data_IF_758916195914
#
_entry.id   IF_758916195914
#
_cell.length_a   1.000
_cell.length_b   1.000
_cell.length_c   1.000
_cell.angle_alpha   90.00
_cell.angle_beta   90.00
_cell.angle_gamma   90.00
#
_symmetry.space_group_name_H-M   'P 1'
#
loop_
_entity.id
_entity.type
_entity.pdbx_description
1 polymer ?
#
# COMPACT_ATOMS: atom_id res chain seq x y z
N UNK A 1 -24.17 39.03 28.58
CA UNK A 1 -23.72 38.40 26.87
C UNK A 1 -22.37 38.53 26.17
N UNK A 2 -22.08 37.99 25.96
CA UNK A 2 -20.34 38.11 25.17
C UNK A 2 -19.60 37.29 25.81
N UNK A 3 -19.49 35.66 25.08
CA UNK A 3 -18.47 35.32 25.60
C UNK A 3 -18.58 34.60 24.40
N UNK A 4 -17.47 34.74 23.03
CA UNK A 4 -16.87 34.82 21.63
C UNK A 4 -15.30 35.09 21.90
N UNK A 5 -14.63 33.51 21.55
CA UNK A 5 -13.51 33.61 21.53
C UNK A 5 -12.68 32.54 22.45
N UNK A 6 -12.98 31.15 21.81
CA UNK A 6 -11.82 29.98 22.22
C UNK A 6 -12.42 28.96 20.91
N UNK A 7 -11.88 28.94 19.88
CA UNK A 7 -10.44 29.06 19.19
C UNK A 7 -10.38 27.56 18.59
N UNK A 8 -10.50 27.43 17.28
CA UNK A 8 -10.81 25.96 16.89
C UNK A 8 -9.81 25.76 15.87
N UNK A 9 -8.77 25.79 16.86
CA UNK A 9 -7.50 25.90 16.00
C UNK A 9 -6.96 24.26 15.41
N UNK A 10 -7.57 22.98 15.34
CA UNK A 10 -6.69 22.07 15.51
C UNK A 10 -6.98 21.49 14.04
N UNK A 11 -7.34 22.36 13.42
CA UNK A 11 -7.84 21.83 11.59
C UNK A 11 -6.78 22.00 10.85
N UNK A 12 -5.11 22.73 11.42
CA UNK A 12 -4.09 22.68 10.60
C UNK A 12 -3.30 21.66 10.21
N UNK A 13 -3.33 20.67 10.49
CA UNK A 13 -2.05 19.29 10.29
C UNK A 13 -2.60 18.63 9.68
N UNK A 14 -3.63 18.64 8.38
CA UNK A 14 -4.20 17.62 7.60
C UNK A 14 -3.44 18.27 6.63
N UNK A 15 -2.24 18.04 5.66
CA UNK A 15 -2.72 18.31 4.21
C UNK A 15 -1.26 18.96 3.67
N UNK A 16 -0.29 18.54 3.62
CA UNK A 16 0.55 18.66 2.68
C UNK A 16 1.47 17.36 1.35
N UNK A 17 0.80 17.19 0.44
CA UNK A 17 1.33 16.78 -0.21
C UNK A 17 1.99 15.17 -0.37
N UNK A 18 1.15 14.45 -0.41
CA UNK A 18 1.78 13.20 -1.01
C UNK A 18 1.73 13.10 -2.37
N UNK A 19 2.52 13.20 -2.82
CA UNK A 19 2.74 13.08 -4.97
C UNK A 19 2.09 11.64 -5.32
N UNK A 20 0.71 11.98 -5.84
CA UNK A 20 0.42 10.98 -6.46
C UNK A 20 0.91 10.56 -7.50
N UNK A 21 1.63 9.58 -7.48
CA UNK A 21 2.29 8.76 -8.34
C UNK A 21 1.61 7.82 -8.95
N UNK A 22 0.37 7.99 -9.95
CA UNK A 22 -0.28 7.11 -10.32
C UNK A 22 0.92 6.10 -11.49
N UNK A 23 1.10 5.18 -11.13
CA UNK A 23 1.50 4.64 -12.20
C UNK A 23 0.47 3.21 -12.29
N UNK A 24 0.23 3.69 -13.88
CA UNK A 24 -0.69 2.86 -14.29
C UNK A 24 -0.30 1.71 -15.17
N UNK A 25 -0.42 0.21 -14.51
CA UNK A 25 0.60 -1.01 -15.36
C UNK A 25 0.04 -0.71 -16.75
N UNK A 26 0.89 -0.63 -17.58
CA UNK A 26 0.30 -0.72 -19.25
C UNK A 26 0.43 -2.18 -19.63
N UNK A 27 0.55 -3.37 -19.14
CA UNK A 27 0.51 -4.65 -19.61
C UNK A 27 0.36 -5.42 -18.46
N UNK A 28 -1.04 -6.02 -18.07
CA UNK A 28 -1.35 -6.77 -16.80
C UNK A 28 -0.96 -8.53 -17.63
N UNK A 29 -0.95 -9.36 -17.08
CA UNK A 29 -1.31 -10.73 -17.51
C UNK A 29 -2.95 -11.42 -17.16
N UNK A 30 -3.24 -11.88 -17.40
CA UNK A 30 -4.82 -12.20 -17.32
C UNK A 30 -5.34 -12.38 -16.18
N UNK A 31 -4.50 -12.62 -15.23
CA UNK A 31 -4.94 -12.67 -13.24
C UNK A 31 -3.47 -12.53 -12.47
N UNK A 32 -2.80 -11.56 -12.95
CA UNK A 32 -1.63 -10.96 -12.26
C UNK A 32 -2.72 -9.48 -11.50
N UNK A 33 -2.11 -9.85 -9.73
CA UNK A 33 -2.44 -8.57 -9.20
C UNK A 33 -1.90 -7.20 -9.49
N UNK A 34 -2.88 -6.23 -9.46
CA UNK A 34 -1.92 -5.12 -9.67
C UNK A 34 -2.70 -4.27 -8.33
N UNK A 35 -1.30 -2.53 -7.86
CA UNK A 35 -1.65 -2.03 -6.87
C UNK A 35 -1.82 -1.03 -7.50
N UNK A 36 -2.82 -0.30 -7.35
CA UNK A 36 -3.19 0.62 -6.88
C UNK A 36 -3.65 1.69 -6.00
N UNK A 37 -2.66 2.67 -5.78
CA UNK A 37 -3.79 4.11 -5.15
C UNK A 37 -4.67 4.81 -5.09
N UNK A 38 -5.75 5.15 -4.79
CA UNK A 38 -6.72 5.53 -5.12
C UNK A 38 -7.53 6.12 -3.51
N UNK A 39 -7.12 6.79 -3.17
CA UNK A 39 -7.27 7.30 -2.12
C UNK A 39 -6.53 6.42 -0.57
N UNK A 40 -6.82 5.03 -0.61
CA UNK A 40 -6.35 4.24 -0.52
C UNK A 40 -5.45 3.13 -1.11
N UNK A 41 -4.68 2.36 -0.48
CA UNK A 41 -4.32 1.00 -0.85
C UNK A 41 -5.04 0.26 -1.74
N UNK A 42 -4.90 -0.06 -2.67
CA UNK A 42 -6.28 -1.18 -3.39
C UNK A 42 -5.27 -2.41 -4.28
N UNK A 43 -5.41 -3.50 -4.13
CA UNK A 43 -5.24 -4.23 -4.52
C UNK A 43 -5.87 -4.93 -5.63
N UNK A 44 -5.94 -4.75 -7.02
CA UNK A 44 -7.10 -6.01 -8.04
C UNK A 44 -6.62 -6.64 -8.83
N UNK A 45 -7.46 -7.48 -8.96
CA UNK A 45 -7.63 -8.02 -10.38
C UNK A 45 -8.17 -8.01 -11.52
N UNK A 46 -8.04 -8.52 -12.66
CA UNK A 46 -9.33 -8.20 -13.87
C UNK A 46 -10.23 -8.73 -13.42
N UNK A 47 -10.81 -9.54 -12.60
CA UNK A 47 -12.08 -9.60 -12.55
C UNK A 47 -12.45 -8.52 -11.19
N UNK A 48 -11.82 -7.83 -10.70
CA UNK A 48 -11.83 -6.55 -9.62
C UNK A 48 -11.32 -6.52 -8.27
N UNK A 49 -11.87 -5.38 -7.72
CA UNK A 49 -11.24 -4.98 -6.57
C UNK A 49 -11.17 -6.70 -5.34
N UNK A 50 -9.54 -6.85 -5.42
CA UNK A 50 -9.17 -8.40 -4.23
C UNK A 50 -9.33 -7.50 -2.71
N UNK A 51 -9.08 -6.83 -2.37
CA UNK A 51 -8.75 -6.40 -1.28
C UNK A 51 -8.26 -4.71 -1.22
N UNK A 52 -8.68 -3.88 -0.05
CA UNK A 52 -8.20 -2.27 -0.05
C UNK A 52 -7.99 -2.12 1.70
N UNK A 53 -7.33 -0.67 1.29
CA UNK A 53 -7.59 -0.45 2.76
C UNK A 53 -6.30 -0.63 3.57
N UNK A 54 -6.96 -0.26 4.75
CA UNK A 54 -5.80 -0.60 5.80
C UNK A 54 -5.36 -2.04 6.18
N UNK A 55 -7.23 -2.84 5.87
CA UNK A 55 -7.24 -4.47 6.41
C UNK A 55 -6.75 -5.26 5.39
N UNK A 56 -6.89 -5.17 4.26
CA UNK A 56 -6.19 -6.03 3.33
C UNK A 56 -6.84 -7.52 3.41
N UNK A 57 -8.68 -7.25 4.19
CA UNK A 57 -9.10 -8.62 4.26
C UNK A 57 -9.10 -8.62 2.66
N UNK A 58 -9.41 -10.58 2.90
CA UNK A 58 -9.57 -11.17 1.35
C UNK A 58 -8.46 -11.63 0.63
N UNK A 59 -7.66 -10.50 1.18
CA UNK A 59 -6.09 -11.07 0.35
C UNK A 59 -5.59 -12.52 0.06
N UNK A 60 -5.84 -12.88 1.99
CA UNK A 60 -5.29 -14.41 2.15
C UNK A 60 -5.97 -15.31 1.21
N UNK A 61 -7.86 -15.26 1.15
CA UNK A 61 -8.13 -15.77 0.50
C UNK A 61 -7.99 -16.38 -0.88
N UNK A 62 -7.20 -14.81 -1.07
CA UNK A 62 -7.20 -15.07 -2.97
C UNK A 62 -5.43 -15.46 -3.43
N UNK A 63 -4.59 -15.58 -2.23
CA UNK A 63 -3.62 -15.80 -2.74
C UNK A 63 -3.68 -17.41 -2.17
N UNK A 64 -4.21 -17.92 -1.54
CA UNK A 64 -4.16 -19.07 -0.79
C UNK A 64 -3.16 -20.48 -1.25
N UNK A 65 -3.22 -20.55 -2.68
CA UNK A 65 -2.97 -21.28 -3.36
C UNK A 65 -1.09 -21.63 -2.96
N UNK A 66 -0.40 -20.00 -3.05
CA UNK A 66 0.95 -19.53 -3.24
C UNK A 66 1.09 -19.51 -1.06
N UNK A 67 1.67 -20.55 -0.94
CA UNK A 67 1.98 -20.44 0.54
C UNK A 67 2.59 -19.16 0.93
N UNK A 68 3.79 -19.10 0.35
CA UNK A 68 4.52 -17.36 0.66
C UNK A 68 3.92 -16.24 0.62
N UNK A 69 2.64 -16.17 -0.43
CA UNK A 69 2.07 -15.14 -0.78
C UNK A 69 0.60 -14.62 0.24
N UNK A 70 0.35 -16.33 1.10
CA UNK A 70 -0.36 -16.34 1.60
C UNK A 70 -0.59 -15.57 3.50
N UNK A 71 1.16 -16.12 4.00
CA UNK A 71 1.56 -16.17 4.94
C UNK A 71 1.60 -14.42 5.19
N UNK A 72 2.28 -13.75 3.67
CA UNK A 72 2.11 -12.65 3.94
C UNK A 72 1.09 -11.63 4.10
N UNK A 73 0.21 -12.18 3.58
CA UNK A 73 -1.46 -12.03 3.32
C UNK A 73 -1.88 -11.89 4.29
N UNK A 74 -1.67 -12.91 5.27
CA UNK A 74 -2.25 -12.89 6.65
C UNK A 74 -1.27 -11.83 7.45
N UNK A 75 0.20 -11.82 7.72
CA UNK A 75 0.42 -10.65 8.51
C UNK A 75 -0.04 -9.23 8.44
N UNK A 76 -0.02 -9.36 6.94
CA UNK A 76 -0.98 -7.89 6.48
C UNK A 76 -2.13 -7.39 6.79
N UNK A 77 -3.26 -8.73 6.92
CA UNK A 77 -4.48 -8.51 7.34
C UNK A 77 -4.27 -8.19 9.07
N UNK A 78 -3.78 -9.32 9.80
CA UNK A 78 -3.60 -8.89 11.26
C UNK A 78 -3.16 -7.55 11.51
N UNK A 79 -1.94 -7.20 10.36
CA UNK A 79 -1.32 -5.79 11.36
C UNK A 79 -1.96 -4.97 10.99
N UNK A 80 -3.14 -5.00 9.49
CA UNK A 80 -4.10 -3.95 9.57
C UNK A 80 -5.04 -3.66 10.76
N UNK A 81 -5.58 -4.98 10.63
CA UNK A 81 -6.67 -5.09 11.92
C UNK A 81 -5.58 -4.14 13.53
N UNK A 82 -4.82 -4.42 13.52
CA UNK A 82 -4.17 -3.80 14.91
C UNK A 82 -4.03 -2.66 14.88
N UNK A 83 -3.39 -1.94 13.39
CA UNK A 83 -3.20 -0.14 13.00
C UNK A 83 -4.61 0.14 13.13
N UNK A 84 -5.75 0.05 12.51
CA UNK A 84 -7.45 0.22 12.88
C UNK A 84 -7.41 -0.07 14.40
N UNK A 85 -7.63 -0.89 15.23
CA UNK A 85 -7.98 -0.66 16.35
C UNK A 85 -7.49 -0.34 17.49
N UNK A 86 -5.77 -0.10 17.37
CA UNK A 86 -5.08 1.09 18.13
C UNK A 86 -5.01 2.35 17.61
N UNK A 87 -5.52 2.72 16.04
CA UNK A 87 -5.87 3.92 15.62
C UNK A 87 -7.37 4.46 16.54
N UNK A 88 -8.66 3.02 16.42
CA UNK A 88 -10.07 3.38 16.95
C UNK A 88 -9.74 4.22 18.82
N UNK A 89 -8.92 3.04 19.41
CA UNK A 89 -8.80 3.16 20.61
C UNK A 89 -7.94 4.62 21.06
N UNK A 90 -6.91 5.00 20.33
CA UNK A 90 -5.99 6.06 20.28
C UNK A 90 -7.08 7.47 20.54
N UNK A 91 -7.99 7.35 19.28
CA UNK A 91 -8.78 8.49 18.75
C UNK A 91 -10.12 9.27 19.98
N UNK A 92 -10.31 7.23 20.41
CA UNK A 92 -11.72 7.44 21.69
C UNK A 92 -10.89 7.91 22.97
N UNK A 93 -9.62 7.67 23.27
CA UNK A 93 -8.44 7.97 24.31
C UNK A 93 -8.63 9.84 23.94
N UNK A 94 -8.48 10.09 23.41
CA UNK A 94 -8.04 11.50 22.73
C UNK A 94 -9.08 12.26 22.95
N UNK A 95 -10.45 11.69 22.55
CA UNK A 95 -11.33 12.64 22.73
C UNK A 95 -11.84 12.32 23.64
N UNK A 96 -11.91 11.02 24.38
CA UNK A 96 -12.51 11.35 25.85
C UNK A 96 -11.51 11.51 27.08
N UNK A 97 -10.34 12.20 26.93
CA UNK A 97 -9.41 12.68 27.50
C UNK A 97 -9.75 14.10 28.02
N UNK A 98 -10.82 14.84 26.53
CA UNK A 98 -11.54 16.29 26.89
C UNK A 98 -12.47 16.08 28.33
N UNK A 99 -13.05 14.99 28.76
CA UNK A 99 -14.03 14.73 29.61
C UNK A 99 -12.83 15.14 31.05
N UNK A 100 -11.69 15.24 31.02
CA UNK A 100 -11.32 15.64 32.25
C UNK A 100 -11.04 17.48 32.02
N UNK A 101 -11.34 18.35 31.23
CA UNK A 101 -12.11 19.63 31.14
C UNK A 101 -12.92 19.81 32.22
N UNK A 102 -14.22 18.97 32.32
CA UNK A 102 -15.18 18.36 33.38
C UNK A 102 -14.96 18.93 34.63
N UNK A 103 -13.25 18.71 35.20
CA UNK A 103 -12.91 19.08 36.51
C UNK A 103 -13.00 20.56 36.67
N UNK A 104 -13.40 20.96 35.90
CA UNK A 104 -12.92 22.70 36.36
C UNK A 104 -14.79 23.23 36.87
N UNK A 105 -15.56 22.35 36.77
CA UNK A 105 -16.82 22.47 37.68
C UNK A 105 -16.65 22.24 39.18
N UNK A 106 -15.23 21.79 39.65
CA UNK A 106 -14.76 21.24 41.10
C UNK A 106 -13.74 22.67 41.17
N UNK A 107 -13.93 23.87 41.48
CA UNK A 107 -13.08 24.89 41.47
C UNK A 107 -12.61 25.39 42.77
N UNK A 108 -13.91 24.45 43.82
CA UNK A 108 -13.80 24.71 44.97
C UNK A 108 -12.67 23.47 45.79
N UNK A 109 -12.44 22.47 45.03
CA UNK A 109 -11.74 21.63 45.38
C UNK A 109 -10.73 21.31 44.57
N UNK A 110 -9.24 21.39 44.80
CA UNK A 110 -8.39 21.76 43.93
C UNK A 110 -7.75 20.67 43.48
N UNK A 111 -7.94 19.82 44.51
CA UNK A 111 -7.44 17.90 44.96
C UNK A 111 -8.60 17.45 43.55
N UNK A 112 -9.96 17.55 43.53
CA UNK A 112 -10.75 16.84 42.53
C UNK A 112 -9.93 17.57 41.26
N UNK A 113 -9.88 18.38 40.95
CA UNK A 113 -10.05 19.52 39.78
C UNK A 113 -8.56 18.77 38.74
N UNK A 114 -7.44 19.06 39.97
CA UNK A 114 -6.38 18.46 39.54
C UNK A 114 -6.46 17.02 38.56
N UNK A 115 -7.03 16.02 39.88
CA UNK A 115 -7.06 14.77 39.00
C UNK A 115 -7.74 14.16 38.15
N UNK A 116 -9.02 15.30 37.65
CA UNK A 116 -9.87 15.78 36.48
C UNK A 116 -8.86 15.83 35.39
N UNK A 117 -8.43 17.04 35.32
CA UNK A 117 -7.31 17.60 34.13
C UNK A 117 -6.27 16.32 34.14
N UNK A 118 -5.23 15.60 35.23
CA UNK A 118 -4.18 15.27 35.13
C UNK A 118 -4.73 13.46 34.56
N UNK A 119 -6.08 13.44 35.03
CA UNK A 119 -6.48 12.11 34.20
C UNK A 119 -6.80 12.38 32.71
N UNK A 120 -7.64 13.30 32.30
CA UNK A 120 -7.51 13.68 31.05
C UNK A 120 -6.65 13.65 29.92
N UNK A 121 -5.19 14.39 30.69
CA UNK A 121 -4.21 14.59 29.65
C UNK A 121 -3.53 13.02 30.10
N UNK A 122 -3.67 12.99 30.84
CA UNK A 122 -3.12 11.06 30.77
C UNK A 122 -3.33 10.36 29.75
N UNK A 123 -5.26 10.64 29.60
CA UNK A 123 -5.44 10.04 28.47
C UNK A 123 -4.99 10.38 26.88
N UNK A 124 -5.32 11.63 26.94
CA UNK A 124 -4.32 12.13 25.58
C UNK A 124 -3.12 11.46 25.00
N UNK A 125 -2.41 11.99 26.33
CA UNK A 125 -0.77 10.73 25.97
C UNK A 125 -0.94 9.77 25.68
N UNK A 126 -1.40 8.63 26.22
CA UNK A 126 -1.56 7.23 25.72
C UNK A 126 -2.25 6.95 24.54
N UNK A 127 -3.70 8.02 24.22
CA UNK A 127 -4.70 7.86 22.89
C UNK A 127 -3.59 8.77 21.78
N UNK A 128 -2.34 9.16 22.11
CA UNK A 128 -1.73 9.88 20.76
C UNK A 128 -0.45 8.61 20.50
N UNK A 129 0.23 7.72 21.94
CA UNK A 129 1.18 6.67 21.73
C UNK A 129 0.42 5.79 21.32
N UNK A 130 -0.75 5.56 21.35
CA UNK A 130 -1.71 4.25 20.54
C UNK A 130 -1.90 4.51 19.13
N UNK A 131 -2.17 5.65 18.52
CA UNK A 131 -2.52 6.00 17.61
C UNK A 131 -1.04 6.24 16.54
N UNK A 132 0.00 6.74 16.98
CA UNK A 132 1.06 6.55 16.64
C UNK A 132 1.93 4.90 16.36
N UNK A 133 1.65 4.09 17.08
CA UNK A 133 1.97 2.40 17.24
C UNK A 133 0.75 2.34 16.06
N UNK A 134 -0.19 2.74 15.81
CA UNK A 134 -1.25 2.26 14.80
C UNK A 134 -0.32 2.40 13.68
N UNK A 135 -0.14 3.46 13.48
CA UNK A 135 0.55 4.40 12.04
C UNK A 135 1.86 2.68 11.69
N UNK A 136 2.60 2.41 12.87
CA UNK A 136 3.68 1.68 12.33
C UNK A 136 2.84 0.34 12.00
N UNK A 137 1.95 -0.04 12.81
CA UNK A 137 1.70 -1.57 12.13
C UNK A 137 0.81 -1.12 10.76
N UNK A 138 0.34 -0.07 10.12
CA UNK A 138 -0.32 0.18 8.95
C UNK A 138 0.93 0.26 7.59
N UNK A 139 2.34 0.93 8.21
CA UNK A 139 3.47 0.38 7.20
C UNK A 139 3.76 -0.71 7.04
N UNK A 140 3.62 -1.62 8.61
CA UNK A 140 4.24 -3.00 8.10
C UNK A 140 3.01 -4.00 7.45
N UNK A 141 1.72 -3.24 7.81
CA UNK A 141 0.36 -4.36 6.59
C UNK A 141 0.97 -3.84 5.13
N UNK A 142 1.57 -2.60 4.95
CA UNK A 142 1.13 -2.40 3.22
C UNK A 142 2.91 -2.90 3.02
N UNK A 143 3.83 -3.53 3.57
CA UNK A 143 5.14 -3.62 3.38
C UNK A 143 4.59 -5.42 3.17
N UNK A 144 3.58 -6.23 4.03
CA UNK A 144 3.60 -7.44 3.35
C UNK A 144 2.71 -8.04 2.70
N UNK A 145 1.49 -6.99 2.29
CA UNK A 145 0.79 -6.83 1.17
C UNK A 145 1.10 -6.38 0.09
N UNK A 146 2.60 -5.88 -0.26
CA UNK A 146 3.11 -5.52 -1.53
C UNK A 146 4.23 -7.03 -1.89
N UNK A 147 4.27 -7.55 -0.70
CA UNK A 147 5.17 -8.75 -0.53
C UNK A 147 4.24 -10.22 -0.88
N UNK A 148 3.17 -9.71 -0.36
CA UNK A 148 2.19 -11.22 -0.69
C UNK A 148 1.84 -11.25 -2.80
N UNK A 149 1.36 -9.90 -2.57
CA UNK A 149 1.52 -9.53 -4.39
C UNK A 149 2.44 -10.16 -4.94
N UNK A 150 3.78 -9.26 -4.46
CA UNK A 150 4.70 -10.22 -5.40
C UNK A 150 5.16 -11.43 -5.85
N UNK A 151 5.03 -12.53 -4.63
CA UNK A 151 4.53 -13.78 -4.56
C UNK A 151 3.90 -14.76 -5.50
N UNK A 152 2.84 -14.01 -5.42
CA UNK A 152 1.55 -14.31 -5.87
C UNK A 152 2.19 -14.11 -7.45
N UNK A 153 2.13 -13.52 -8.09
CA UNK A 153 2.56 -12.79 -9.42
C UNK A 153 3.61 -13.33 -9.88
N UNK A 154 4.37 -13.93 -8.81
CA UNK A 154 5.77 -14.75 -9.49
C UNK A 154 5.86 -15.68 -9.74
N UNK A 155 5.13 -16.95 -9.06
CA UNK A 155 4.56 -17.88 -8.99
C UNK A 155 3.18 -18.60 -9.56
N UNK A 156 1.86 -17.57 -9.77
CA UNK A 156 0.85 -17.63 -10.42
C UNK A 156 0.34 -16.70 -11.20
N UNK A 157 0.18 -15.35 -10.92
CA UNK A 157 -0.39 -14.42 -11.17
C UNK A 157 0.06 -13.88 -12.94
N UNK A 158 1.63 -13.77 -13.05
CA UNK A 158 2.52 -13.36 -14.43
C UNK A 158 2.42 -14.62 -15.32
N UNK A 159 2.06 -15.64 -15.20
CA UNK A 159 1.69 -17.07 -15.88
C UNK A 159 0.53 -17.28 -16.40
N UNK A 160 -0.33 -16.11 -15.84
CA UNK A 160 -1.66 -15.95 -16.22
C UNK A 160 -2.53 -17.21 -15.53
N UNK A 161 -2.00 -17.79 -14.34
CA UNK A 161 -2.62 -18.68 -13.81
C UNK A 161 -3.24 -18.14 -12.78
N UNK A 162 -4.42 -18.72 -12.20
CA UNK A 162 -4.98 -18.18 -10.37
C UNK A 162 -4.98 -19.09 -9.52
N UNK A 163 -5.49 -18.59 -8.06
CA UNK A 163 -5.29 -19.83 -7.00
C UNK A 163 -7.61 -20.08 -7.34
N UNK A 164 -7.24 -21.50 -7.67
CA UNK A 164 -8.99 -22.09 -7.37
C UNK A 164 -9.02 -23.00 -6.32
N UNK A 165 -10.16 -23.42 -6.06
CA UNK A 165 -11.03 -24.50 -5.21
C UNK A 165 -9.43 -25.92 -5.08
N UNK A 166 -8.54 -26.18 -6.21
CA UNK A 166 -7.71 -27.09 -5.90
C UNK A 166 -5.95 -26.74 -5.37
N UNK A 167 -5.94 -25.48 -5.58
CA UNK A 167 -4.99 -25.09 -5.76
C UNK A 167 -4.14 -24.17 -6.71
N UNK A 168 -3.25 -23.64 -7.26
CA UNK A 168 -2.89 -23.02 -8.95
C UNK A 168 -3.20 -23.60 -9.55
N UNK A 169 -4.47 -22.94 -10.55
CA UNK A 169 -4.88 -23.50 -11.82
C UNK A 169 -3.97 -22.46 -12.75
N UNK A 170 -2.97 -23.25 -13.58
CA UNK A 170 -2.19 -22.94 -14.72
C UNK A 170 -2.92 -22.64 -16.10
N UNK A 171 -2.85 -21.66 -16.99
CA UNK A 171 -2.78 -21.83 -18.34
C UNK A 171 -2.48 -23.16 -19.04
N UNK A 172 -2.73 -24.05 -19.74
CA UNK A 172 -2.07 -25.10 -20.43
C UNK A 172 -1.12 -24.64 -21.35
N UNK A 173 0.35 -24.76 -21.18
CA UNK A 173 1.22 -24.48 -22.55
C UNK A 173 0.30 -24.26 -23.41
N UNK A 174 0.84 -23.30 -24.87
CA UNK A 174 0.24 -23.49 -26.05
C UNK A 174 0.90 -24.73 -26.88
N UNK A 175 -0.06 -25.86 -27.55
CA UNK A 175 0.92 -27.06 -28.14
C UNK A 175 2.18 -26.01 -28.61
N UNK A 176 3.48 -26.79 -28.28
CA UNK A 176 4.62 -26.27 -28.55
C UNK A 176 4.56 -26.59 -30.56
N UNK A 177 4.89 -25.51 -30.58
CA UNK A 177 4.46 -26.03 -32.14
C UNK A 177 6.00 -26.20 -33.19
N UNK A 178 5.66 -27.49 -33.46
CA UNK A 178 7.01 -28.32 -34.23
C UNK A 178 7.80 -27.34 -35.03
N UNK A 179 8.94 -27.49 -34.48
CA UNK A 179 10.34 -26.86 -35.15
C UNK A 179 9.63 -26.88 -36.08
N UNK A 180 9.79 -25.01 -36.91
CA UNK A 180 9.45 -25.40 -38.55
C UNK A 180 10.57 -26.38 -39.19
N UNK A 181 10.30 -26.93 -39.99
CA UNK A 181 10.88 -27.73 -40.71
C UNK A 181 12.48 -27.12 -41.32
N UNK A 182 13.39 -28.10 -40.71
CA UNK A 182 14.82 -27.31 -41.17
C UNK A 182 14.84 -26.66 -42.14
N UNK A 183 15.64 -25.43 -41.85
CA UNK A 183 15.21 -24.74 -43.45
C UNK A 183 16.06 -25.29 -44.47
N UNK A 184 15.74 -25.44 -45.82
CA UNK A 184 16.44 -25.92 -46.67
C UNK A 184 18.32 -25.48 -46.84
N UNK A 185 18.38 -26.19 -47.29
CA UNK A 185 20.27 -25.58 -47.46
C UNK A 185 20.16 -24.03 -47.57
N UNK A 186 21.01 -23.83 -46.97
CA UNK A 186 20.88 -22.10 -47.10
C UNK A 186 22.22 -21.97 -48.18
N UNK A 187 21.42 -21.90 -49.07
CA UNK A 187 22.05 -21.39 -50.38
C UNK A 187 22.60 -19.81 -50.30
N UNK A 188 23.92 -19.51 -50.03
CA UNK A 188 24.70 -18.16 -49.94
C UNK A 188 23.66 -17.42 -50.79
N UNK A 189 22.96 -16.27 -49.90
CA UNK A 189 22.46 -15.05 -50.52
C UNK A 189 23.99 -14.20 -51.17
N UNK A 190 23.77 -13.49 -52.35
CA UNK A 190 24.57 -12.97 -52.45
C UNK A 190 24.78 -11.92 -51.94
N UNK A 191 25.96 -10.81 -51.55
CA UNK A 191 26.22 -10.23 -50.62
C UNK A 191 25.32 -8.86 -51.08
N UNK A 192 24.96 -8.55 -52.34
CA UNK A 192 24.61 -7.80 -53.04
C UNK A 192 23.27 -7.25 -52.79
N UNK A 193 22.27 -8.00 -51.90
CA UNK A 193 21.03 -8.21 -51.85
C UNK A 193 20.67 -7.72 -50.32
N UNK A 194 21.73 -7.87 -49.27
CA UNK A 194 21.26 -6.98 -47.89
C UNK A 194 21.41 -5.59 -48.04
N UNK A 195 19.93 -5.42 -48.02
CA UNK A 195 19.76 -4.18 -47.49
C UNK A 195 20.77 -3.48 -46.70
N UNK A 196 20.57 -2.07 -46.20
CA UNK A 196 21.44 -1.09 -45.35
C UNK A 196 20.81 -1.63 -43.78
N UNK A 197 21.12 -1.75 -42.90
CA UNK A 197 20.88 -2.09 -41.60
C UNK A 197 19.88 0.08 -41.20
N UNK A 198 18.93 -0.93 -40.75
CA UNK A 198 17.59 0.42 -40.51
C UNK A 198 18.18 1.48 -39.51
N UNK A 199 18.43 2.49 -39.65
CA UNK A 199 19.15 3.51 -38.86
C UNK A 199 18.76 3.43 -37.35
N UNK A 200 19.88 3.07 -36.46
CA UNK A 200 19.62 3.03 -35.19
C UNK A 200 19.15 4.18 -34.50
N UNK A 201 17.75 4.02 -34.06
CA UNK A 201 16.86 5.37 -33.56
C UNK A 201 17.93 5.32 -31.99
N UNK A 202 18.47 6.66 -31.41
CA UNK A 202 19.06 6.87 -30.69
C UNK A 202 17.88 6.41 -29.66
N UNK A 203 18.20 5.33 -28.14
CA UNK A 203 17.27 5.30 -27.16
C UNK A 203 17.41 6.39 -27.07
N UNK A 204 16.08 7.02 -26.23
CA UNK A 204 15.80 8.26 -25.61
C UNK A 204 16.87 7.94 -24.35
N UNK A 205 17.89 8.64 -24.16
CA UNK A 205 18.72 9.31 -23.42
C UNK A 205 17.72 9.23 -22.09
N UNK A 206 17.66 8.36 -21.00
CA UNK A 206 16.76 8.24 -19.56
C UNK A 206 17.77 9.11 -18.89
N UNK A 207 17.50 11.08 -18.96
CA UNK A 207 18.20 12.00 -17.74
C UNK A 207 17.34 11.39 -16.52
N UNK A 208 18.21 10.71 -15.86
CA UNK A 208 18.03 10.91 -14.35
C UNK A 208 17.53 12.24 -13.82
N UNK A 209 16.99 11.61 -13.29
CA UNK A 209 16.42 13.42 -12.58
C UNK A 209 17.82 13.91 -11.53
N UNK A 210 18.18 15.36 -11.93
CA UNK A 210 18.70 15.66 -11.01
C UNK A 210 18.41 15.49 -10.04
N UNK A 211 18.92 14.70 -8.38
CA UNK A 211 18.72 14.13 -7.49
C UNK A 211 17.98 15.93 -6.46
N UNK A 212 17.08 16.31 -6.17
CA UNK A 212 16.47 16.86 -5.50
C UNK A 212 17.35 17.47 -4.87
N UNK A 213 17.85 18.82 -4.70
CA UNK A 213 18.77 19.84 -4.07
C UNK A 213 18.63 19.41 -2.57
N UNK A 214 19.71 18.87 -2.04
CA UNK A 214 19.84 18.65 -0.51
C UNK A 214 18.96 19.58 0.42
N UNK A 215 18.28 20.00 1.08
CA UNK A 215 17.58 20.73 1.93
C UNK A 215 18.63 20.38 3.20
N UNK A 216 19.42 21.75 2.79
CA UNK A 216 20.15 21.83 4.13
C UNK A 216 19.55 22.57 4.89
N UNK A 217 18.81 21.66 6.18
CA UNK A 217 18.56 22.39 7.33
C UNK A 217 19.24 23.50 8.10
N UNK A 218 19.15 24.64 8.28
CA UNK A 218 19.75 25.39 9.14
C UNK A 218 20.06 24.61 10.20
N UNK A 219 21.59 25.08 10.96
CA UNK A 219 21.72 24.79 12.03
C UNK A 219 20.98 25.45 13.39
#
# INVERSE_FOLDING_TARGET
>A
MTLSVLGFSALFLAGCGSGLTVVEPRVLAPHELALRYDNEFQILSPEGEVASGIRYHGLTDYVHCVPDAARHAQAAESSGDAAVGLTVAGIGLGVGGLAGLGGLAYSEKPEVMAAFLLSGLGAEIVGLVLTAVGRTYKVDANGHAVDAVNYYNDAVGSRGGRCGPNGAEMPEPPPQQAPPAAPGPILPVPVDQIPPPPPVKPWPVQTTPAPPDRILLPD
#
